data_IF_103790469091
#
_entry.id   IF_103790469091
#
_cell.length_a   1.000
_cell.length_b   1.000
_cell.length_c   1.000
_cell.angle_alpha   90.00
_cell.angle_beta   90.00
_cell.angle_gamma   90.00
#
_symmetry.space_group_name_H-M   'P 1'
#
loop_
_entity.id
_entity.type
_entity.pdbx_description
1 polymer ?
#
# COMPACT_ATOMS: atom_id res chain seq x y z
N UNK A 1 6.98 19.11 -10.94
CA UNK A 1 8.36 18.37 -10.19
C UNK A 1 8.31 17.05 -10.78
N UNK A 2 10.03 16.63 -10.54
CA UNK A 2 10.32 15.58 -11.92
C UNK A 2 10.18 14.23 -10.49
N UNK A 3 9.97 13.20 -11.25
CA UNK A 3 9.83 11.77 -10.05
C UNK A 3 10.81 11.79 -9.30
N UNK A 4 11.16 11.64 -8.55
CA UNK A 4 12.70 10.66 -7.80
C UNK A 4 13.06 9.20 -8.50
N UNK A 5 13.93 8.91 -8.37
CA UNK A 5 14.40 7.18 -9.16
C UNK A 5 14.42 6.33 -7.35
N UNK A 6 13.64 5.24 -7.98
CA UNK A 6 13.31 4.22 -7.23
C UNK A 6 14.65 3.54 -6.36
N UNK A 7 15.33 4.18 -6.84
CA UNK A 7 17.10 3.71 -5.88
C UNK A 7 17.61 4.58 -5.63
N UNK A 8 16.79 6.35 -5.41
CA UNK A 8 16.99 7.18 -3.97
C UNK A 8 16.24 6.67 -2.58
N UNK A 9 14.92 5.61 -3.00
CA UNK A 9 14.03 5.53 -2.10
C UNK A 9 14.46 4.99 -1.28
N UNK A 10 14.57 4.55 0.51
CA UNK A 10 15.31 3.67 1.15
C UNK A 10 13.57 3.47 1.69
N UNK A 11 12.43 3.80 1.84
CA UNK A 11 11.60 3.46 2.95
C UNK A 11 10.43 4.18 2.67
N UNK A 12 9.40 3.64 2.29
CA UNK A 12 7.78 4.01 1.90
C UNK A 12 6.82 3.64 2.76
N UNK A 13 5.79 4.82 2.86
CA UNK A 13 4.56 4.52 4.31
C UNK A 13 3.62 4.51 2.78
N UNK A 14 2.85 3.39 3.07
CA UNK A 14 1.21 3.24 2.23
C UNK A 14 0.01 3.50 2.73
N UNK A 15 -0.57 4.71 3.20
CA UNK A 15 -1.57 5.29 4.17
C UNK A 15 -2.55 4.79 3.13
N UNK A 16 -3.64 4.37 4.01
CA UNK A 16 -4.87 3.65 3.59
C UNK A 16 -5.76 3.52 4.63
N UNK A 17 -7.22 3.40 3.71
CA UNK A 17 -8.42 3.57 4.91
C UNK A 17 -9.06 2.36 5.32
N UNK A 18 -8.65 1.14 4.56
CA UNK A 18 -9.26 -0.18 5.05
C UNK A 18 -8.27 -1.21 4.64
N UNK A 19 -7.98 -2.16 5.36
CA UNK A 19 -7.84 -3.63 5.27
C UNK A 19 -8.38 -4.20 3.64
N UNK A 20 -7.96 -3.64 2.71
CA UNK A 20 -7.85 -4.15 1.07
C UNK A 20 -7.40 -3.39 -0.01
N UNK A 21 -7.73 -1.62 0.16
CA UNK A 21 -7.49 -0.31 -0.63
C UNK A 21 -5.57 -0.67 -0.60
N UNK A 22 -4.83 -1.17 0.19
CA UNK A 22 -3.53 -1.46 -0.53
C UNK A 22 -3.70 -2.59 -1.76
N UNK A 23 -3.93 -3.43 -1.98
CA UNK A 23 -3.96 -4.30 -3.11
C UNK A 23 -4.89 -3.81 -4.65
N UNK A 24 -5.80 -3.21 -4.31
CA UNK A 24 -6.34 -3.03 -5.44
C UNK A 24 -5.85 -1.42 -5.86
N UNK A 25 -4.89 -0.92 -4.55
CA UNK A 25 -4.39 0.75 -5.23
C UNK A 25 -3.48 0.56 -5.80
N UNK A 26 -2.49 -0.38 -4.95
CA UNK A 26 -0.67 -0.04 -5.07
C UNK A 26 -0.16 -1.54 -4.98
N UNK A 27 -0.81 -2.29 -5.05
CA UNK A 27 -0.03 -3.95 -4.80
C UNK A 27 1.18 -4.00 -5.59
N UNK A 28 0.63 -4.05 -7.20
CA UNK A 28 1.88 -4.24 -7.91
C UNK A 28 2.93 -3.40 -7.71
N UNK A 29 2.79 -1.67 -7.32
CA UNK A 29 3.92 -1.45 -7.54
C UNK A 29 4.58 -1.67 -6.15
N UNK A 30 3.68 -2.08 -5.04
CA UNK A 30 4.58 -2.55 -3.96
C UNK A 30 5.38 -3.47 -3.96
N UNK A 31 4.71 -4.82 -4.19
CA UNK A 31 5.78 -5.47 -5.32
C UNK A 31 7.01 -5.10 -5.57
N UNK A 32 7.05 -4.15 -6.80
CA UNK A 32 8.23 -4.26 -7.28
C UNK A 32 8.75 -3.28 -6.35
N UNK A 33 8.72 -2.51 -5.54
CA UNK A 33 9.86 -1.62 -4.46
C UNK A 33 9.87 -2.58 -3.54
N UNK A 34 9.21 -3.76 -2.77
CA UNK A 34 9.50 -4.83 -2.36
C UNK A 34 11.22 -5.94 -3.15
N UNK A 35 10.80 -6.08 -3.88
CA UNK A 35 11.39 -6.70 -4.46
C UNK A 35 12.64 -5.87 -5.16
N UNK A 36 12.69 -4.47 -4.81
CA UNK A 36 14.19 -3.74 -5.03
C UNK A 36 14.94 -3.53 -3.92
N UNK A 37 14.44 -4.25 -2.91
CA UNK A 37 14.96 -3.68 -1.16
C UNK A 37 14.47 -2.92 -0.74
N UNK A 38 13.26 -2.20 -1.15
CA UNK A 38 13.16 -0.70 -0.55
C UNK A 38 12.00 -1.30 0.94
N UNK A 39 12.30 -0.56 2.01
CA UNK A 39 11.65 -1.11 2.91
C UNK A 39 10.24 -0.58 2.78
N UNK A 40 8.88 -1.05 2.81
CA UNK A 40 7.70 -0.97 2.81
C UNK A 40 6.67 -0.85 4.10
N UNK A 41 6.37 -0.12 4.43
CA UNK A 41 4.92 -0.33 5.77
C UNK A 41 4.06 0.34 5.06
N UNK A 42 2.88 -0.31 6.29
CA UNK A 42 0.97 -0.47 6.17
C UNK A 42 0.94 0.63 7.39
N UNK A 43 -0.05 1.61 6.66
CA UNK A 43 -0.30 2.22 8.34
C UNK A 43 -2.18 1.85 7.02
N UNK A 44 -2.84 1.55 8.12
CA UNK A 44 -4.30 1.01 7.93
C UNK A 44 -5.06 2.08 8.73
N UNK A 45 -5.91 2.86 8.51
CA UNK A 45 -6.54 3.82 9.14
C UNK A 45 -7.33 3.40 10.23
N UNK A 46 -8.14 2.12 9.70
CA UNK A 46 -9.08 0.93 10.14
C UNK A 46 -9.17 -0.38 10.03
N UNK A 47 -9.71 -1.43 11.01
CA UNK A 47 -9.75 -2.40 11.45
C UNK A 47 -10.72 -3.18 9.88
N UNK A 48 -11.56 -1.84 9.20
CA UNK A 48 -12.54 -2.77 8.09
C UNK A 48 -13.34 -3.37 9.07
N UNK A 49 -13.79 -3.24 10.16
CA UNK A 49 -15.35 -4.36 10.56
C UNK A 49 -16.50 -4.12 9.84
N UNK A 50 -16.72 -2.80 9.45
CA UNK A 50 -18.30 -3.23 8.65
C UNK A 50 -17.53 -3.30 6.82
N UNK A 51 -17.01 -3.96 6.97
CA UNK A 51 -16.90 -4.65 5.31
C UNK A 51 -17.54 -5.90 5.40
N UNK A 52 -18.53 -6.36 3.77
CA UNK A 52 -19.33 -7.75 4.04
C UNK A 52 -20.01 -7.76 2.57
N UNK A 53 -19.98 -8.99 2.58
CA UNK A 53 -21.05 -9.32 1.62
C UNK A 53 -22.43 -9.02 2.07
N UNK A 54 -23.27 -8.09 1.36
CA UNK A 54 -24.77 -8.35 1.29
C UNK A 54 -24.88 -9.71 1.17
N UNK A 55 -25.99 -10.41 1.87
CA UNK A 55 -26.31 -11.36 1.56
C UNK A 55 -27.52 -11.60 0.65
N UNK A 56 -28.18 -10.37 0.87
CA UNK A 56 -29.58 -10.45 0.05
C UNK A 56 -29.26 -9.72 -1.53
#
# INVERSE_FOLDING_TARGET
MEPIDDSEISRVLVVTAHPDDVDFGAGGTIAQWTAKGISVSYCIATNGDQGGEDPD
#
